data_IF_360172227013
#
_entry.id   IF_360172227013
#
_cell.length_a   1.000
_cell.length_b   1.000
_cell.length_c   1.000
_cell.angle_alpha   90.00
_cell.angle_beta   90.00
_cell.angle_gamma   90.00
#
_symmetry.space_group_name_H-M   'P 1'
#
loop_
_entity.id
_entity.type
_entity.pdbx_description
1 polymer ?
#
# COMPACT_ATOMS: atom_id res chain seq x y z
N UNK A 1 17.83 -6.99 -9.93
CA UNK A 1 17.88 -6.80 -8.30
C UNK A 1 18.32 -8.03 -7.87
N UNK A 2 18.97 -7.98 -6.73
CA UNK A 2 19.39 -8.98 -6.05
C UNK A 2 17.89 -9.45 -5.08
N UNK A 3 17.45 -10.27 -4.42
CA UNK A 3 16.71 -10.79 -3.56
C UNK A 3 16.95 -9.68 -2.36
N UNK A 4 17.91 -9.60 -1.76
CA UNK A 4 18.46 -8.95 -0.44
C UNK A 4 17.74 -7.63 -1.20
N UNK A 5 18.13 -6.52 -1.58
CA UNK A 5 18.12 -5.42 -2.36
C UNK A 5 16.74 -5.13 -2.75
N UNK A 6 15.39 -6.30 -3.31
CA UNK A 6 13.65 -6.22 -2.75
C UNK A 6 13.60 -6.56 -1.32
N UNK A 7 14.60 -7.00 -0.41
CA UNK A 7 13.37 -7.07 0.67
C UNK A 7 13.65 -6.07 1.54
N UNK A 8 14.63 -5.51 1.29
CA UNK A 8 15.17 -3.46 1.73
C UNK A 8 13.88 -2.91 1.50
N UNK A 9 13.67 -3.17 0.10
CA UNK A 9 12.57 -2.07 -0.47
C UNK A 9 11.23 -2.39 0.21
N UNK A 10 10.91 -3.79 0.48
CA UNK A 10 10.05 -3.88 1.21
C UNK A 10 9.83 -3.80 2.73
N UNK A 11 10.91 -4.02 3.24
CA UNK A 11 10.74 -3.49 4.54
C UNK A 11 10.10 -2.23 5.33
N UNK A 12 9.10 -2.37 6.36
CA UNK A 12 8.77 -1.21 6.73
C UNK A 12 9.12 -0.34 7.40
N UNK A 13 10.55 -0.49 7.68
CA UNK A 13 11.55 0.33 8.23
C UNK A 13 12.44 0.70 7.42
N UNK A 14 11.96 1.09 6.49
CA UNK A 14 12.65 1.57 5.24
C UNK A 14 12.23 3.00 5.19
N UNK A 15 13.40 3.85 5.18
CA UNK A 15 12.83 5.58 5.55
C UNK A 15 12.62 6.56 4.45
N UNK A 16 11.62 5.90 3.84
CA UNK A 16 11.06 6.92 2.59
C UNK A 16 9.71 7.22 2.81
N UNK A 17 9.66 7.43 4.36
CA UNK A 17 8.54 8.19 4.59
C UNK A 17 6.96 7.72 4.58
N UNK A 18 6.71 6.72 3.94
CA UNK A 18 5.31 6.19 3.76
C UNK A 18 4.61 5.61 5.01
N UNK A 19 5.21 5.52 5.86
CA UNK A 19 4.53 4.99 6.99
C UNK A 19 3.38 6.44 7.73
N UNK A 20 4.04 7.85 7.36
CA UNK A 20 2.86 9.13 7.76
C UNK A 20 1.79 8.65 6.80
N UNK A 21 1.34 8.32 5.76
CA UNK A 21 0.10 8.37 5.44
C UNK A 21 -0.65 7.31 5.66
N UNK A 22 -1.85 7.36 6.53
CA UNK A 22 -3.36 6.05 6.75
C UNK A 22 -3.27 5.45 4.97
N UNK A 23 -3.95 6.30 4.42
CA UNK A 23 -4.31 5.46 2.95
C UNK A 23 -5.61 5.71 3.07
N UNK A 24 -6.01 6.41 4.16
CA UNK A 24 -7.55 6.79 4.11
C UNK A 24 -8.23 6.04 5.23
N UNK A 25 -7.61 5.05 5.51
CA UNK A 25 -7.91 3.91 6.50
C UNK A 25 -8.47 4.81 7.76
N UNK A 26 -7.94 5.76 8.65
CA UNK A 26 -7.79 6.14 9.42
C UNK A 26 -9.71 7.45 9.60
N UNK A 27 -10.00 8.04 8.26
CA UNK A 27 -11.52 8.19 8.13
C UNK A 27 -12.76 7.48 7.60
N UNK A 28 -11.51 6.18 7.49
CA UNK A 28 -12.49 4.94 7.06
C UNK A 28 -13.05 4.20 8.61
N UNK A 29 -12.18 4.38 9.51
CA UNK A 29 -12.37 3.69 10.93
C UNK A 29 -13.55 5.17 11.51
N UNK A 30 -13.00 5.84 11.21
CA UNK A 30 -14.07 7.09 11.75
C UNK A 30 -15.11 7.22 11.32
N UNK A 31 -15.46 6.72 9.86
CA UNK A 31 -16.68 6.83 9.28
C UNK A 31 -17.59 5.37 9.76
N UNK A 32 -16.60 4.42 10.58
CA UNK A 32 -17.90 3.30 11.14
C UNK A 32 -17.50 1.95 10.23
N UNK A 33 -17.25 2.22 8.55
CA UNK A 33 -16.36 1.48 7.82
C UNK A 33 -15.36 0.55 8.07
N UNK A 34 -14.47 0.80 8.82
CA UNK A 34 -13.36 -0.56 9.44
C UNK A 34 -14.10 -0.26 10.87
N UNK A 35 -14.25 -1.60 11.16
CA UNK A 35 -14.65 -1.65 12.99
C UNK A 35 -13.59 -2.94 13.28
N UNK A 36 -13.31 -3.62 12.22
CA UNK A 36 -12.84 -5.36 13.23
C UNK A 36 -11.64 -5.62 11.74
N UNK A 37 -11.12 -6.95 11.64
CA UNK A 37 -9.76 -7.37 11.15
C UNK A 37 -10.91 -8.08 9.56
N UNK A 38 -12.22 -8.04 9.94
CA UNK A 38 -12.69 -8.47 8.50
C UNK A 38 -13.00 -7.38 7.67
N UNK A 39 -13.40 -6.35 8.05
CA UNK A 39 -14.03 -4.87 7.29
C UNK A 39 -12.37 -4.47 6.87
N UNK A 40 -11.69 -4.67 7.49
CA UNK A 40 -9.92 -3.68 7.16
C UNK A 40 -9.66 -4.71 6.17
N UNK A 41 -9.77 -5.97 5.77
CA UNK A 41 -9.87 -6.81 4.89
C UNK A 41 -10.43 -6.57 3.58
N UNK A 42 -11.25 -6.12 3.70
CA UNK A 42 -12.59 -5.76 2.58
C UNK A 42 -11.79 -4.23 1.52
N UNK A 43 -11.30 -3.56 2.70
CA UNK A 43 -10.99 -1.93 2.42
C UNK A 43 -9.85 -2.35 1.83
N UNK A 44 -8.58 -3.06 2.43
CA UNK A 44 -7.41 -3.21 1.83
C UNK A 44 -7.70 -4.16 0.82
N UNK A 45 -8.05 -4.84 0.24
CA UNK A 45 -8.88 -5.37 -0.71
C UNK A 45 -9.57 -4.47 -2.01
N UNK A 46 -10.00 -2.82 -1.39
CA UNK A 46 -10.80 -2.32 -2.21
C UNK A 46 -9.75 -1.12 -2.57
N UNK A 47 -8.78 -1.03 -1.62
CA UNK A 47 -7.44 -0.45 -2.09
C UNK A 47 -6.78 -0.81 -3.56
N UNK A 48 -6.28 -2.43 -3.11
CA UNK A 48 -5.80 -2.90 -4.27
C UNK A 48 -6.25 -2.81 -5.50
N UNK A 49 -7.76 -2.39 -5.86
CA UNK A 49 -8.10 -2.61 -7.01
C UNK A 49 -8.25 -0.77 -7.58
N UNK A 50 -8.05 -0.33 -6.91
CA UNK A 50 -8.08 1.08 -7.39
C UNK A 50 -7.05 1.92 -7.12
N UNK A 51 -6.32 2.53 -5.91
CA UNK A 51 -5.01 3.35 -5.91
C UNK A 51 -3.70 2.24 -5.88
N UNK A 52 -3.98 1.28 -5.56
CA UNK A 52 -3.03 0.21 -5.38
C UNK A 52 -2.75 -0.31 -6.93
N UNK A 53 -3.76 -0.28 -7.99
CA UNK A 53 -3.41 -0.52 -9.24
C UNK A 53 -2.74 -0.08 -9.84
N UNK A 54 -3.17 1.64 -9.75
CA UNK A 54 -2.03 2.33 -10.23
C UNK A 54 -0.74 3.01 -10.22
N UNK A 55 -0.52 2.56 -8.55
CA UNK A 55 0.94 2.46 -8.29
C UNK A 55 1.73 1.63 -8.91
N UNK A 56 0.94 0.11 -8.75
CA UNK A 56 1.64 -1.12 -9.39
C UNK A 56 1.85 -1.02 -10.86
N UNK A 57 1.57 -0.14 -11.28
CA UNK A 57 1.42 0.48 -13.22
C UNK A 57 2.79 1.18 -12.90
N UNK A 58 2.16 2.04 -12.49
CA UNK A 58 3.83 3.27 -12.58
C UNK A 58 4.82 2.41 -12.05
N UNK A 59 5.06 1.81 -10.90
CA UNK A 59 6.02 0.86 -10.11
C UNK A 59 6.51 -0.22 -11.34
N UNK A 60 5.64 -0.93 -12.09
CA UNK A 60 6.35 -1.57 -13.07
C UNK A 60 6.72 -0.83 -14.50
N UNK A 61 6.02 0.19 -14.29
CA UNK A 61 6.65 0.98 -15.82
C UNK A 61 8.38 1.26 -15.52
N UNK A 62 8.42 2.09 -14.16
CA UNK A 62 9.64 2.72 -14.26
C UNK A 62 10.52 1.53 -14.18
N UNK A 63 9.95 0.24 -13.29
CA UNK A 63 10.85 -1.10 -13.29
C UNK A 63 11.57 -1.68 -14.72
N UNK A 64 10.78 -1.13 -15.53
CA UNK A 64 10.83 -1.58 -17.17
C UNK A 64 12.09 -0.60 -17.77
N UNK A 65 11.80 0.75 -17.12
CA UNK A 65 12.65 1.85 -17.89
C UNK A 65 11.93 2.74 -18.43
N UNK A 66 10.17 2.56 -18.79
CA UNK A 66 9.75 3.27 -19.26
C UNK A 66 9.89 4.98 -18.66
#
# INVERSE_FOLDING_TARGET
MSLAALLVLADGRFPAGGHAHSGGAEAACKAGRIHDAATLEEFCRGRLHTAGLTAAALAAAAALGL
#
